data_IF_327222980016
#
_entry.id   IF_327222980016
#
_cell.length_a   1.000
_cell.length_b   1.000
_cell.length_c   1.000
_cell.angle_alpha   90.00
_cell.angle_beta   90.00
_cell.angle_gamma   90.00
#
_symmetry.space_group_name_H-M   'P 1'
#
loop_
_entity.id
_entity.type
_entity.pdbx_description
1 polymer ?
#
# COMPACT_ATOMS: atom_id res chain seq x y z
N UNK A 1 14.96 1.51 -10.88
CA UNK A 1 14.27 -0.30 -10.85
C UNK A 1 12.82 0.31 -10.68
N UNK A 2 11.81 0.04 -11.54
CA UNK A 2 10.56 0.29 -11.06
C UNK A 2 9.97 -0.88 -11.38
N UNK A 3 8.69 -1.21 -10.74
CA UNK A 3 7.71 -2.49 -10.30
C UNK A 3 6.44 -2.64 -9.96
N UNK A 4 5.55 -2.94 -10.67
CA UNK A 4 4.24 -2.80 -10.54
C UNK A 4 3.38 -3.87 -10.28
N UNK A 5 2.52 -4.24 -8.98
CA UNK A 5 1.39 -5.12 -9.45
C UNK A 5 0.07 -4.48 -8.54
N UNK A 6 -0.66 -4.96 -9.13
CA UNK A 6 -2.43 -4.98 -9.12
C UNK A 6 -2.90 -5.73 -7.85
N UNK A 7 -3.51 -5.33 -6.65
CA UNK A 7 -3.47 -6.08 -5.28
C UNK A 7 -4.81 -5.89 -4.86
N UNK A 8 -5.44 -6.90 -4.80
CA UNK A 8 -6.77 -6.88 -3.97
C UNK A 8 -6.88 -6.13 -2.54
N UNK A 9 -7.83 -5.54 -2.22
CA UNK A 9 -8.17 -5.16 -0.61
C UNK A 9 -8.90 -5.98 0.10
N UNK A 10 -8.64 -6.95 0.81
CA UNK A 10 -8.88 -7.81 1.46
C UNK A 10 -9.63 -7.68 2.97
N UNK A 11 -9.16 -6.99 3.23
CA UNK A 11 -9.66 -6.77 4.75
C UNK A 11 -11.06 -6.16 4.98
N UNK A 12 -11.79 -5.90 5.99
CA UNK A 12 -13.03 -6.10 6.40
C UNK A 12 -12.87 -4.24 5.90
N UNK A 13 -12.14 -3.40 6.33
CA UNK A 13 -11.84 -1.82 7.11
C UNK A 13 -11.51 -1.46 5.59
N UNK A 14 -10.77 -1.89 4.57
CA UNK A 14 -9.71 -1.70 3.53
C UNK A 14 -8.84 -0.45 4.24
N UNK A 15 -8.49 0.54 3.20
CA UNK A 15 -7.38 1.30 4.00
C UNK A 15 -7.88 2.35 4.59
N UNK A 16 -8.28 1.86 6.20
CA UNK A 16 -8.52 2.85 7.06
C UNK A 16 -7.47 3.64 7.99
N UNK A 17 -7.65 4.12 8.63
CA UNK A 17 -6.19 4.93 9.44
C UNK A 17 -5.48 4.03 9.94
N UNK A 18 -6.33 2.90 10.16
CA UNK A 18 -4.91 2.14 11.22
C UNK A 18 -4.00 1.21 10.14
N UNK A 19 -4.71 0.71 8.87
CA UNK A 19 -4.30 -0.14 8.06
C UNK A 19 -3.13 1.14 6.95
N UNK A 20 -3.74 2.35 6.99
CA UNK A 20 -3.16 3.28 6.06
C UNK A 20 -1.69 3.01 7.08
N UNK A 21 -1.76 3.64 8.15
CA UNK A 21 -0.43 3.99 9.42
C UNK A 21 0.14 2.80 9.24
N UNK A 22 -0.28 1.33 9.17
CA UNK A 22 0.80 0.09 9.08
C UNK A 22 1.28 -0.06 7.72
N UNK A 23 0.86 0.66 6.48
CA UNK A 23 1.45 0.95 5.43
C UNK A 23 2.36 1.85 5.43
N UNK A 24 2.27 3.28 5.63
CA UNK A 24 3.39 4.07 5.67
C UNK A 24 4.78 4.16 6.52
N UNK A 25 4.24 3.16 7.65
CA UNK A 25 5.37 3.05 8.52
C UNK A 25 6.44 1.64 8.12
N UNK A 26 5.72 1.06 6.90
CA UNK A 26 6.46 0.00 6.13
C UNK A 26 7.45 0.40 4.80
N UNK A 27 6.43 1.64 4.14
CA UNK A 27 7.49 2.73 2.96
C UNK A 27 8.33 3.44 3.69
N UNK A 28 8.06 3.83 4.99
CA UNK A 28 9.46 4.70 5.60
C UNK A 28 10.60 3.79 5.77
N UNK A 29 10.24 2.81 6.18
CA UNK A 29 11.47 1.53 6.20
C UNK A 29 12.37 1.64 4.70
N UNK A 30 12.00 2.28 3.87
CA UNK A 30 12.71 1.72 2.34
C UNK A 30 13.15 3.20 2.15
N UNK A 31 14.22 3.77 2.58
CA UNK A 31 14.78 5.14 2.59
C UNK A 31 14.72 5.65 1.09
N UNK A 32 15.05 4.72 0.17
CA UNK A 32 16.00 4.96 -0.95
C UNK A 32 14.80 4.45 -2.37
N UNK A 33 13.70 3.59 -1.84
CA UNK A 33 12.89 3.19 -2.62
C UNK A 33 11.14 3.88 -2.20
N UNK A 34 10.93 4.25 -3.17
CA UNK A 34 9.02 4.82 -3.37
C UNK A 34 8.33 4.06 -3.59
N UNK A 35 7.25 3.93 -2.81
CA UNK A 35 6.11 2.87 -3.25
C UNK A 35 4.85 4.24 -2.88
N UNK A 36 4.11 3.85 -4.11
CA UNK A 36 3.09 4.79 -4.71
C UNK A 36 1.57 4.00 -5.19
N UNK A 37 0.90 4.11 -4.45
CA UNK A 37 -0.58 3.15 -4.21
C UNK A 37 -1.33 3.73 -5.45
N UNK A 38 -2.24 3.50 -6.15
CA UNK A 38 -3.17 3.89 -7.21
C UNK A 38 -4.08 3.24 -6.87
N UNK A 39 -5.76 4.06 -6.91
CA UNK A 39 -6.64 3.39 -7.30
C UNK A 39 -7.19 4.04 -8.52
N UNK A 40 -8.33 4.03 -9.41
CA UNK A 40 -8.73 4.48 -10.86
C UNK A 40 -7.88 5.80 -11.05
N UNK A 41 -8.45 7.09 -11.00
CA UNK A 41 -7.59 8.40 -11.41
C UNK A 41 -6.41 9.12 -10.51
N UNK A 42 -6.55 8.19 -9.02
CA UNK A 42 -5.76 8.43 -7.67
C UNK A 42 -4.58 7.81 -7.50
N UNK A 43 -3.92 8.63 -7.03
CA UNK A 43 -2.44 8.48 -6.87
C UNK A 43 -1.66 8.72 -5.17
N UNK A 44 -1.37 7.69 -4.11
CA UNK A 44 -0.98 8.23 -2.96
C UNK A 44 0.51 8.24 -3.18
N UNK A 45 1.50 8.70 -2.19
CA UNK A 45 2.51 8.39 -1.96
C UNK A 45 2.28 7.76 -0.63
N UNK A 46 2.94 6.62 -0.47
CA UNK A 46 2.82 5.28 0.39
C UNK A 46 3.03 5.92 2.00
N UNK A 47 4.03 7.01 2.19
CA UNK A 47 4.58 7.92 3.01
C UNK A 47 3.74 8.50 3.49
N UNK A 48 2.39 8.55 2.91
CA UNK A 48 1.30 9.71 3.11
C UNK A 48 0.27 9.02 3.76
N UNK A 49 0.18 9.29 5.12
CA UNK A 49 -1.28 8.70 5.46
C UNK A 49 -2.10 8.99 4.80
N UNK A 50 -2.89 10.37 5.01
CA UNK A 50 -3.34 11.47 4.56
C UNK A 50 -4.06 11.02 3.23
N UNK A 51 -3.25 10.56 2.31
CA UNK A 51 -3.02 10.72 1.00
C UNK A 51 -3.50 8.92 0.60
N UNK A 52 -3.28 8.21 1.43
CA UNK A 52 -3.73 6.80 1.83
C UNK A 52 -5.07 6.43 1.84
N UNK A 53 -5.82 7.34 3.10
CA UNK A 53 -6.69 7.49 3.47
C UNK A 53 -7.97 7.77 2.50
N UNK A 54 -7.32 9.32 2.02
CA UNK A 54 -8.07 10.08 0.82
C UNK A 54 -8.23 8.67 -0.76
N UNK A 55 -7.96 7.70 -0.73
CA UNK A 55 -8.05 6.95 -1.73
C UNK A 55 -8.84 6.02 -2.19
N UNK A 56 -9.86 6.40 -0.30
CA UNK A 56 -10.93 5.34 -0.02
C UNK A 56 -11.19 3.88 -0.74
N UNK A 57 -9.97 3.38 -0.89
CA UNK A 57 -10.18 1.86 -1.27
C UNK A 57 -10.73 0.87 0.18
N UNK A 58 -11.45 0.80 -0.25
CA UNK A 58 -12.63 -0.26 0.42
C UNK A 58 -12.27 -1.76 0.43
N UNK A 59 -12.66 -2.77 1.07
CA UNK A 59 -13.13 -4.13 0.46
C UNK A 59 -13.56 -4.48 -0.62
N UNK A 60 -12.95 -5.27 -0.99
CA UNK A 60 -13.44 -5.58 -2.93
C UNK A 60 -12.46 -4.69 -3.72
N UNK A 61 -12.43 -3.56 -3.54
CA UNK A 61 -11.28 -2.57 -4.39
C UNK A 61 -10.13 -3.57 -4.72
N UNK A 62 -9.56 -3.20 -5.94
CA UNK A 62 -8.06 -3.41 -6.41
C UNK A 62 -7.32 -2.19 -6.39
N UNK A 63 -5.86 -2.17 -6.04
CA UNK A 63 -4.86 -0.77 -6.02
C UNK A 63 -3.83 -1.38 -6.34
N UNK A 64 -2.87 -0.43 -7.24
CA UNK A 64 -1.80 -1.23 -7.93
C UNK A 64 -1.08 -0.28 -7.29
N UNK A 65 0.09 -1.23 -7.05
CA UNK A 65 1.20 -0.89 -5.89
C UNK A 65 2.41 -0.75 -7.05
N UNK A 66 2.88 0.53 -6.71
CA UNK A 66 4.36 0.46 -7.77
C UNK A 66 5.25 0.95 -6.78
N UNK A 67 6.75 0.28 -7.00
CA UNK A 67 7.73 0.62 -5.99
C UNK A 67 8.56 0.86 -7.41
N UNK A 68 9.31 1.99 -6.30
CA UNK A 68 10.54 2.45 -7.61
C UNK A 68 12.09 2.48 -6.61
N UNK A 69 12.95 2.14 -7.25
CA UNK A 69 14.14 2.24 -6.52
C UNK A 69 14.74 1.13 -6.24
N UNK A 70 16.28 1.04 -5.55
CA UNK A 70 16.92 -0.23 -5.84
C UNK A 70 16.37 -1.22 -4.77
N UNK A 71 15.23 -0.81 -3.82
CA UNK A 71 14.96 -2.28 -3.21
C UNK A 71 13.35 -2.39 -3.57
N UNK A 72 12.92 -2.03 -5.14
CA UNK A 72 11.62 -2.19 -5.69
C UNK A 72 10.95 -3.12 -5.62
N UNK A 73 11.53 -4.80 -5.57
CA UNK A 73 11.27 -5.49 -5.31
C UNK A 73 10.62 -5.83 -3.86
N UNK A 74 11.70 -6.36 -3.41
CA UNK A 74 11.44 -6.51 -1.71
C UNK A 74 10.67 -5.43 -1.14
N UNK A 75 10.26 -4.24 -1.35
CA UNK A 75 9.30 -3.30 -1.26
C UNK A 75 7.69 -3.81 -1.69
N UNK A 76 7.84 -4.35 -2.83
CA UNK A 76 7.08 -4.76 -3.54
C UNK A 76 6.34 -6.16 -2.99
N UNK A 77 7.30 -6.87 -2.41
CA UNK A 77 6.65 -8.09 -1.59
C UNK A 77 6.76 -7.77 -0.23
N UNK A 78 6.91 -6.78 0.26
CA UNK A 78 6.58 -6.75 1.78
C UNK A 78 4.78 -6.09 1.60
N UNK A 79 4.82 -4.89 0.52
CA UNK A 79 3.46 -4.30 0.44
C UNK A 79 2.84 -5.36 0.34
N UNK A 80 2.86 -6.18 -0.42
CA UNK A 80 2.12 -7.35 -0.82
C UNK A 80 1.16 -8.44 0.45
N UNK A 81 2.79 -8.68 1.26
CA UNK A 81 2.56 -9.71 2.23
C UNK A 81 1.60 -8.74 3.33
N UNK A 82 1.60 -7.71 3.41
CA UNK A 82 0.51 -6.71 4.42
C UNK A 82 -0.72 -6.66 4.36
N UNK A 83 -0.83 -6.85 2.50
CA UNK A 83 -2.23 -6.59 1.99
C UNK A 83 -2.98 -8.25 2.39
N UNK A 84 -1.75 -9.27 2.38
CA UNK A 84 -2.73 -10.19 2.28
C UNK A 84 -2.72 -10.58 3.40
N UNK A 85 -2.14 -10.19 4.47
CA UNK A 85 -2.69 -10.52 6.00
C UNK A 85 -3.46 -9.69 6.64
N UNK A 86 -3.91 -9.00 5.70
CA UNK A 86 -5.62 -7.82 6.49
C UNK A 86 -5.16 -6.91 7.05
N UNK A 87 -3.54 -6.46 6.74
CA UNK A 87 -2.78 -5.29 8.09
C UNK A 87 -2.80 -5.87 9.26
N UNK A 88 -2.69 -7.21 9.44
CA UNK A 88 -2.76 -7.93 11.39
C UNK A 88 -4.19 -7.29 11.25
N UNK A 89 -4.90 -6.88 10.90
CA UNK A 89 -6.78 -7.22 11.62
C UNK A 89 -7.00 -8.40 12.17
N UNK A 90 -8.14 -8.58 13.59
CA UNK A 90 -8.66 -9.30 13.61
C UNK A 90 -10.08 -8.90 12.92
N UNK A 91 -10.70 -10.15 12.56
CA UNK A 91 -11.55 -10.37 11.37
C UNK A 91 -13.36 -9.53 11.56
#
# INVERSE_FOLDING_TARGET
MSVKRTIPVVNVKGLHARASRKLAELALGYESTRIFVRREDEEADARSLMDLMMLGAGVGSEVEIEARGPQAEEALAAVEALFAAKFHEEA
#
